data_IF_552528831838
#
_entry.id   IF_552528831838
#
_cell.length_a   1.000
_cell.length_b   1.000
_cell.length_c   1.000
_cell.angle_alpha   90.00
_cell.angle_beta   90.00
_cell.angle_gamma   90.00
#
_symmetry.space_group_name_H-M   'P 1'
#
loop_
_entity.id
_entity.type
_entity.pdbx_description
1 polymer ?
#
# COMPACT_ATOMS: atom_id res chain seq x y z
N UNK A 1 -1.68 -22.75 -16.14
CA UNK A 1 -2.27 -21.16 -16.67
C UNK A 1 -2.31 -20.56 -15.80
N UNK A 2 -2.50 -19.19 -14.87
CA UNK A 2 -3.14 -18.94 -13.62
C UNK A 2 -4.02 -18.00 -14.04
N UNK A 3 -5.00 -17.83 -13.27
CA UNK A 3 -6.27 -17.29 -12.82
C UNK A 3 -5.33 -15.96 -11.86
N UNK A 4 -5.37 -15.08 -12.47
CA UNK A 4 -5.15 -13.80 -11.54
C UNK A 4 -6.13 -13.01 -11.10
N UNK A 5 -6.77 -12.77 -9.92
CA UNK A 5 -7.94 -11.96 -9.88
C UNK A 5 -7.51 -11.74 -8.60
N UNK A 6 -8.31 -10.03 -8.15
CA UNK A 6 -8.60 -9.18 -6.98
C UNK A 6 -9.61 -9.97 -6.04
N UNK A 7 -9.42 -10.10 -4.61
CA UNK A 7 -10.32 -10.19 -3.38
C UNK A 7 -11.67 -9.07 -3.38
N UNK A 8 -12.51 -9.82 -3.79
CA UNK A 8 -13.55 -8.42 -2.83
C UNK A 8 -13.94 -7.74 -1.58
N UNK A 9 -13.10 -7.92 -0.87
CA UNK A 9 -13.16 -7.60 0.66
C UNK A 9 -12.09 -6.93 0.63
N UNK A 10 -10.84 -7.41 0.47
CA UNK A 10 -9.47 -6.84 0.91
C UNK A 10 -8.75 -6.55 -0.43
N UNK A 11 -8.98 -6.39 -1.74
CA UNK A 11 -8.58 -6.18 -2.56
C UNK A 11 -7.31 -6.96 -3.02
N UNK A 12 -6.69 -7.45 -2.01
CA UNK A 12 -5.71 -8.70 -2.82
C UNK A 12 -5.48 -9.03 -4.25
N UNK A 13 -4.61 -8.90 -4.71
CA UNK A 13 -4.06 -9.67 -5.59
C UNK A 13 -3.71 -10.91 -5.18
N UNK A 14 -4.37 -12.10 -6.05
CA UNK A 14 -4.58 -13.45 -5.83
C UNK A 14 -4.50 -14.17 -7.02
N UNK A 15 -3.62 -15.65 -7.05
CA UNK A 15 -3.09 -16.31 -8.37
C UNK A 15 -3.43 -17.50 -8.28
N UNK A 16 -4.62 -18.50 -8.88
CA UNK A 16 -4.87 -19.88 -8.60
C UNK A 16 -4.66 -20.70 -9.92
N UNK A 17 -4.26 -21.65 -10.19
CA UNK A 17 -4.29 -22.73 -11.15
C UNK A 17 -5.82 -22.78 -11.80
N UNK A 18 -5.70 -22.96 -13.26
CA UNK A 18 -7.10 -22.83 -13.93
C UNK A 18 -8.18 -24.06 -13.64
N UNK A 19 -7.29 -25.64 -12.97
CA UNK A 19 -8.23 -26.19 -12.76
C UNK A 19 -8.99 -25.62 -11.39
N UNK A 20 -8.41 -24.55 -10.61
CA UNK A 20 -9.67 -24.18 -9.43
C UNK A 20 -10.80 -23.02 -10.10
N UNK A 21 -10.60 -22.67 -11.23
CA UNK A 21 -11.97 -22.17 -11.62
C UNK A 21 -13.53 -22.34 -11.66
N UNK A 22 -14.28 -21.29 -10.72
CA UNK A 22 -15.29 -22.38 -10.35
C UNK A 22 -15.65 -22.71 -9.07
N UNK A 23 -14.44 -22.84 -8.04
CA UNK A 23 -14.38 -23.12 -6.56
C UNK A 23 -14.40 -21.99 -5.47
N UNK A 24 -14.98 -22.54 -4.60
CA UNK A 24 -14.93 -21.75 -3.65
C UNK A 24 -13.27 -21.87 -2.88
N UNK A 25 -12.14 -20.68 -2.14
CA UNK A 25 -11.77 -20.70 -1.60
C UNK A 25 -11.66 -19.61 -0.69
N UNK A 26 -10.83 -19.64 0.57
CA UNK A 26 -10.93 -18.85 1.30
C UNK A 26 -9.80 -17.88 1.43
N UNK A 27 -9.75 -16.71 0.97
CA UNK A 27 -8.91 -15.41 1.24
C UNK A 27 -8.10 -15.56 1.69
N UNK A 28 -6.53 -15.78 1.89
CA UNK A 28 -5.60 -15.98 3.31
C UNK A 28 -5.59 -14.38 3.77
N UNK A 29 -5.64 -13.36 3.01
CA UNK A 29 -6.04 -12.00 4.00
C UNK A 29 -6.73 -11.34 4.67
N UNK A 30 -7.96 -12.24 4.50
CA UNK A 30 -9.38 -11.38 4.96
C UNK A 30 -10.18 -12.82 5.86
N UNK A 31 -9.78 -14.13 5.45
CA UNK A 31 -10.52 -14.96 5.64
C UNK A 31 -11.78 -15.70 5.25
N UNK A 32 -12.33 -14.54 4.06
CA UNK A 32 -13.42 -14.50 3.54
C UNK A 32 -13.48 -15.58 2.64
N UNK A 33 -14.73 -16.18 2.18
CA UNK A 33 -14.82 -17.16 0.73
C UNK A 33 -15.14 -16.60 -0.51
N UNK A 34 -13.97 -16.66 -1.02
CA UNK A 34 -14.11 -16.26 -2.37
C UNK A 34 -14.39 -17.11 -3.32
N UNK A 35 -14.94 -16.74 -4.70
CA UNK A 35 -15.41 -17.46 -5.61
C UNK A 35 -14.57 -17.08 -6.69
N UNK A 36 -13.84 -18.45 -7.73
CA UNK A 36 -13.05 -17.96 -8.79
C UNK A 36 -13.46 -17.75 -9.42
N UNK A 37 -13.38 -16.45 -9.90
CA UNK A 37 -13.64 -16.58 -11.55
C UNK A 37 -13.31 -17.50 -12.97
N UNK A 38 -14.39 -18.18 -13.35
CA UNK A 38 -13.73 -19.00 -14.50
C UNK A 38 -13.36 -18.16 -15.94
N UNK A 39 -11.95 -17.70 -16.31
CA UNK A 39 -11.95 -17.15 -17.03
C UNK A 39 -12.26 -17.46 -18.42
N UNK A 40 -13.42 -16.42 -18.90
CA UNK A 40 -13.87 -16.44 -20.52
C UNK A 40 -13.15 -14.92 -20.68
N UNK A 41 -11.78 -14.97 -21.37
CA UNK A 41 -10.46 -14.25 -21.84
C UNK A 41 -11.82 -13.59 -23.39
N UNK A 42 -11.97 -11.89 -22.75
CA UNK A 42 -12.67 -11.04 -23.40
C UNK A 42 -11.53 -9.69 -23.04
N UNK A 43 -10.52 -9.63 -23.65
CA UNK A 43 -9.98 -8.14 -24.49
C UNK A 43 -10.23 -7.70 -25.31
N UNK A 44 -10.90 -6.61 -25.15
CA UNK A 44 -11.44 -5.73 -26.44
C UNK A 44 -9.96 -5.19 -27.04
N UNK A 45 -9.90 -5.59 -27.94
CA UNK A 45 -8.62 -5.17 -29.51
C UNK A 45 -9.38 -3.51 -29.67
N UNK A 46 -8.39 -3.00 -29.07
CA UNK A 46 -8.45 -1.40 -29.62
C UNK A 46 -7.11 -1.27 -30.37
N UNK A 47 -7.55 -0.67 -31.98
CA UNK A 47 -6.73 -0.39 -33.05
C UNK A 47 -5.99 0.26 -32.57
N UNK A 48 -4.13 0.73 -33.00
CA UNK A 48 -3.72 1.79 -33.10
C UNK A 48 -3.52 3.18 -32.98
N UNK A 49 -2.82 3.90 -32.15
CA UNK A 49 -2.84 5.41 -33.27
C UNK A 49 -1.57 5.56 -33.96
N UNK A 50 -1.90 6.32 -35.32
CA UNK A 50 -0.41 6.73 -36.18
C UNK A 50 -0.15 8.17 -35.00
N UNK A 51 1.04 8.16 -35.48
CA UNK A 51 1.86 9.83 -35.59
C UNK A 51 1.14 10.19 -36.75
N UNK A 52 1.51 11.41 -37.06
CA UNK A 52 3.03 12.62 -36.58
C UNK A 52 2.79 14.12 -36.38
N UNK A 53 3.97 14.63 -36.04
CA UNK A 53 4.27 15.48 -36.30
C UNK A 53 4.35 17.01 -35.88
N UNK A 54 5.38 18.23 -35.53
CA UNK A 54 5.71 18.87 -34.32
C UNK A 54 6.16 20.49 -35.17
N UNK A 55 5.91 21.47 -34.39
CA UNK A 55 6.80 22.61 -34.87
C UNK A 55 6.05 23.58 -35.88
N UNK A 56 5.89 24.87 -35.01
CA UNK A 56 6.22 26.43 -35.50
C UNK A 56 6.18 26.87 -36.88
N UNK A 57 6.00 28.38 -36.72
CA UNK A 57 5.32 29.43 -35.36
C UNK A 57 4.76 30.67 -36.55
N UNK A 58 4.00 31.22 -36.06
CA UNK A 58 3.48 32.96 -36.43
C UNK A 58 2.37 33.58 -36.47
N UNK A 59 2.15 34.12 -35.61
CA UNK A 59 1.00 35.01 -34.96
C UNK A 59 -0.24 35.64 -36.46
N UNK A 60 -1.69 36.25 -36.01
CA UNK A 60 -2.04 35.91 -34.88
C UNK A 60 -3.51 36.22 -35.61
N UNK A 61 -4.72 36.62 -34.85
CA UNK A 61 -6.15 37.13 -35.13
C UNK A 61 -7.29 37.40 -34.52
N UNK A 62 -7.91 37.79 -33.47
CA UNK A 62 -8.97 36.77 -33.16
C UNK A 62 -10.35 37.14 -34.12
N UNK A 63 -11.16 35.96 -33.74
CA UNK A 63 -12.65 36.21 -34.47
C UNK A 63 -13.18 35.81 -33.68
N UNK A 64 -14.14 36.36 -32.39
CA UNK A 64 -15.12 37.36 -31.73
C UNK A 64 -15.91 37.56 -33.12
N UNK A 65 -16.86 36.63 -33.54
CA UNK A 65 -18.10 37.30 -34.30
C UNK A 65 -19.20 35.87 -34.99
N UNK A 66 -19.92 35.03 -34.55
CA UNK A 66 -21.24 35.15 -34.92
C UNK A 66 -21.92 34.30 -34.19
N UNK A 67 -23.10 34.78 -33.62
CA UNK A 67 -24.62 35.08 -33.54
C UNK A 67 -24.96 33.89 -32.87
N UNK A 68 -26.50 33.69 -32.14
CA UNK A 68 -27.01 34.65 -31.81
C UNK A 68 -28.04 33.67 -30.81
N UNK A 69 -28.97 34.17 -29.93
CA UNK A 69 -29.77 33.80 -29.19
C UNK A 69 -30.32 32.31 -28.71
N UNK A 70 -30.17 31.87 -27.42
CA UNK A 70 -30.77 31.08 -26.46
C UNK A 70 -31.03 31.50 -25.36
N UNK A 71 -31.88 32.16 -24.60
CA UNK A 71 -32.28 32.82 -23.38
C UNK A 71 -32.60 31.53 -22.84
N UNK A 72 -32.19 30.99 -22.18
CA UNK A 72 -33.14 29.46 -21.20
C UNK A 72 -33.19 30.18 -20.57
N UNK A 73 -33.73 30.29 -19.48
CA UNK A 73 -34.11 30.94 -18.09
C UNK A 73 -34.64 29.39 -17.56
N UNK A 74 -33.81 28.82 -16.54
CA UNK A 74 -33.61 27.90 -15.95
C UNK A 74 -33.82 28.63 -14.75
N UNK A 75 -35.66 28.05 -14.00
CA UNK A 75 -36.15 28.83 -12.89
C UNK A 75 -35.58 27.16 -12.15
N UNK A 76 -34.51 27.15 -11.24
CA UNK A 76 -33.78 25.98 -10.50
C UNK A 76 -34.75 26.06 -9.12
N UNK A 77 -36.12 25.60 -8.58
CA UNK A 77 -36.35 25.56 -7.27
C UNK A 77 -35.59 24.72 -6.43
N UNK A 78 -34.99 25.31 -5.85
CA UNK A 78 -34.26 24.59 -4.49
C UNK A 78 -35.15 24.28 -3.00
N UNK A 79 -35.18 22.92 -2.89
CA UNK A 79 -35.64 22.72 -1.97
C UNK A 79 -35.60 23.31 -0.22
N UNK A 80 -36.00 24.26 0.22
CA UNK A 80 -35.62 24.97 1.20
C UNK A 80 -36.06 23.94 2.33
N UNK A 81 -35.16 23.03 2.93
CA UNK A 81 -35.74 22.56 4.24
C UNK A 81 -35.56 23.31 5.47
N UNK A 82 -36.84 23.37 6.45
CA UNK A 82 -36.86 23.98 7.56
C UNK A 82 -36.63 23.35 9.03
N UNK A 83 -35.43 23.78 8.96
CA UNK A 83 -34.64 23.00 10.12
C UNK A 83 -32.99 23.43 9.77
N UNK A 84 -32.33 23.82 11.09
CA UNK A 84 -31.10 24.13 11.58
C UNK A 84 -29.97 23.15 10.72
N UNK A 85 -28.92 24.46 10.32
CA UNK A 85 -27.82 23.41 8.95
C UNK A 85 -27.19 22.24 10.15
N UNK A 86 -27.22 21.18 9.69
CA UNK A 86 -26.37 20.49 10.32
C UNK A 86 -24.94 20.90 10.66
N UNK A 87 -24.35 20.98 11.94
CA UNK A 87 -22.90 21.31 11.75
C UNK A 87 -21.93 19.79 11.07
N UNK A 88 -21.50 20.15 10.08
CA UNK A 88 -20.53 19.24 9.34
C UNK A 88 -19.29 19.34 9.95
N UNK A 89 -18.75 20.20 10.48
CA UNK A 89 -17.36 20.75 11.18
C UNK A 89 -17.21 19.40 12.09
N UNK A 90 -16.98 17.95 11.53
CA UNK A 90 -16.26 17.58 12.51
C UNK A 90 -15.28 18.15 13.83
N UNK A 91 -15.30 17.85 14.97
CA UNK A 91 -14.21 18.56 16.03
C UNK A 91 -12.77 18.21 15.26
N UNK A 92 -12.05 18.98 15.46
CA UNK A 92 -10.90 19.10 15.19
C UNK A 92 -9.80 17.72 15.99
N UNK A 93 -9.67 16.59 15.00
CA UNK A 93 -8.69 15.70 16.00
C UNK A 93 -7.40 16.52 16.24
N UNK A 94 -7.29 16.12 17.93
CA UNK A 94 -6.33 16.81 19.14
C UNK A 94 -4.65 17.19 17.95
N UNK A 95 -3.95 18.01 18.25
CA UNK A 95 -2.48 18.31 17.58
C UNK A 95 -1.67 17.56 17.25
N UNK A 96 -1.41 17.09 16.33
CA UNK A 96 -0.45 16.15 16.01
C UNK A 96 0.87 16.26 16.61
N UNK A 97 1.56 17.11 17.15
CA UNK A 97 2.24 16.99 18.56
C UNK A 97 2.09 16.13 19.62
N UNK A 98 0.45 15.99 20.10
CA UNK A 98 0.42 15.05 21.18
C UNK A 98 0.44 14.08 20.64
N UNK A 99 -0.12 13.37 19.96
CA UNK A 99 0.04 12.13 19.43
C UNK A 99 1.61 11.52 19.28
N UNK A 100 2.03 12.00 18.46
CA UNK A 100 3.45 11.99 18.31
C UNK A 100 4.64 11.73 19.50
N UNK A 101 4.31 12.01 20.61
CA UNK A 101 4.85 12.03 21.59
C UNK A 101 4.29 10.98 22.75
N UNK A 102 3.28 10.46 22.34
CA UNK A 102 2.69 9.37 22.83
C UNK A 102 3.47 8.03 22.39
N UNK A 103 3.60 8.14 21.13
CA UNK A 103 4.52 7.24 20.47
C UNK A 103 6.29 7.07 20.73
N UNK A 104 6.40 8.08 21.04
CA UNK A 104 8.14 8.30 21.70
C UNK A 104 7.92 7.79 22.94
N UNK A 105 7.13 7.71 23.53
CA UNK A 105 7.33 7.66 24.80
C UNK A 105 6.91 5.51 25.23
N UNK A 106 6.37 5.09 24.48
CA UNK A 106 6.50 3.68 24.45
C UNK A 106 7.41 2.73 24.64
N UNK A 107 8.14 1.87 25.13
CA UNK A 107 9.46 0.89 24.93
C UNK A 107 8.89 -0.02 24.34
N UNK A 108 10.09 -0.77 22.94
CA UNK A 108 9.65 -1.49 22.09
C UNK A 108 10.68 -1.89 21.97
N UNK A 109 10.71 -3.40 22.01
CA UNK A 109 11.58 -4.62 21.56
C UNK A 109 11.62 -4.97 19.93
N UNK A 110 12.95 -4.90 19.62
CA UNK A 110 13.15 -5.72 18.04
C UNK A 110 14.42 -6.62 18.28
N UNK A 111 13.91 -8.19 17.86
CA UNK A 111 15.24 -8.86 17.55
C UNK A 111 15.48 -9.47 16.32
N UNK A 112 16.59 -9.22 15.61
CA UNK A 112 17.26 -9.38 13.84
C UNK A 112 17.90 -10.76 14.64
N UNK A 113 17.23 -11.53 13.46
CA UNK A 113 18.04 -12.47 13.63
C UNK A 113 19.27 -13.27 12.40
N UNK A 114 20.35 -13.52 12.71
CA UNK A 114 21.64 -13.79 11.43
C UNK A 114 20.56 -14.44 10.35
N UNK A 115 19.83 -15.27 10.98
CA UNK A 115 19.13 -16.51 9.41
C UNK A 115 18.22 -15.04 8.67
N UNK A 116 17.73 -14.28 9.33
CA UNK A 116 16.13 -13.66 8.59
C UNK A 116 16.82 -12.64 7.73
N UNK A 117 17.70 -12.60 7.84
CA UNK A 117 18.85 -11.60 7.01
C UNK A 117 19.82 -12.38 5.86
N UNK A 118 19.89 -13.48 5.54
CA UNK A 118 20.00 -13.81 4.52
C UNK A 118 19.71 -13.84 3.04
N UNK A 119 19.66 -13.12 2.06
CA UNK A 119 19.00 -12.90 1.03
C UNK A 119 19.58 -13.42 -0.11
N UNK A 120 19.22 -14.41 -1.00
CA UNK A 120 19.87 -15.32 -1.85
C UNK A 120 21.19 -15.78 -1.95
N UNK A 121 21.55 -15.68 -0.86
CA UNK A 121 22.96 -16.71 0.15
C UNK A 121 23.64 -15.04 0.07
N UNK A 122 22.99 -14.54 -0.18
CA UNK A 122 23.93 -12.95 0.51
C UNK A 122 23.99 -12.41 2.24
N UNK A 123 24.31 -12.22 2.94
CA UNK A 123 24.03 -11.83 4.10
C UNK A 123 24.50 -9.87 4.38
N UNK A 124 23.09 -10.14 4.89
CA UNK A 124 22.74 -8.71 4.73
C UNK A 124 22.55 -7.67 6.57
N UNK A 125 23.17 -8.79 6.97
CA UNK A 125 22.97 -8.28 8.88
C UNK A 125 23.05 -6.86 8.86
N UNK A 126 24.22 -6.68 8.91
CA UNK A 126 24.60 -5.43 9.19
C UNK A 126 24.12 -4.31 8.01
N UNK A 127 23.62 -4.75 7.08
CA UNK A 127 22.64 -3.82 6.04
C UNK A 127 21.20 -3.63 7.22
N UNK A 128 20.68 -4.61 7.47
CA UNK A 128 19.47 -4.59 8.33
C UNK A 128 19.35 -3.97 9.58
N UNK A 129 20.65 -3.96 10.10
CA UNK A 129 20.79 -3.56 11.68
C UNK A 129 21.04 -2.37 11.60
N UNK A 130 21.72 -1.80 10.55
CA UNK A 130 22.64 -0.25 10.22
C UNK A 130 20.65 0.36 9.93
N UNK A 131 19.92 0.05 9.21
CA UNK A 131 18.98 0.41 8.81
C UNK A 131 17.63 0.46 9.85
N UNK A 132 17.78 -0.63 10.66
CA UNK A 132 17.12 -0.63 11.44
C UNK A 132 17.16 0.78 12.66
N UNK A 133 18.33 0.60 13.26
CA UNK A 133 19.36 1.59 13.55
C UNK A 133 19.03 3.21 13.48
N UNK A 134 18.88 3.33 11.78
CA UNK A 134 19.07 4.62 11.25
C UNK A 134 17.64 5.32 11.00
N UNK A 135 16.76 4.32 11.33
CA UNK A 135 14.83 4.94 11.81
C UNK A 135 14.54 5.10 12.98
N UNK A 136 15.20 4.29 13.79
CA UNK A 136 15.08 4.48 15.33
C UNK A 136 15.43 5.78 15.46
N UNK A 137 16.59 6.13 15.05
CA UNK A 137 17.52 7.36 15.75
C UNK A 137 18.05 6.99 16.66
N UNK A 138 19.61 7.57 17.05
CA UNK A 138 20.36 7.45 18.47
C UNK A 138 19.46 7.55 19.74
N UNK A 139 18.92 8.80 19.62
CA UNK A 139 18.17 9.19 20.84
C UNK A 139 17.28 8.37 21.24
N UNK A 140 16.66 7.68 20.60
CA UNK A 140 15.74 6.61 20.85
C UNK A 140 15.92 5.58 21.49
N UNK A 141 17.42 4.74 20.93
CA UNK A 141 17.60 3.28 21.33
C UNK A 141 18.19 3.56 22.96
N UNK A 142 17.59 2.66 23.38
CA UNK A 142 18.04 2.57 24.92
C UNK A 142 19.03 1.10 25.06
N UNK A 143 18.94 0.08 24.35
CA UNK A 143 20.15 -0.71 24.56
C UNK A 143 20.41 -1.57 23.30
N UNK A 144 21.08 -2.88 23.02
CA UNK A 144 21.88 -3.48 22.06
C UNK A 144 22.55 -4.73 22.69
N UNK A 145 21.51 -5.89 22.30
CA UNK A 145 22.11 -7.17 23.33
C UNK A 145 22.58 -7.69 21.84
N UNK A 146 23.73 -8.77 21.87
CA UNK A 146 24.23 -9.63 20.95
C UNK A 146 23.76 -10.77 21.91
N UNK A 147 22.94 -11.22 20.93
CA UNK A 147 22.69 -12.75 21.28
C UNK A 147 23.18 -13.99 20.88
N UNK A 148 23.49 -15.11 21.65
CA UNK A 148 23.63 -16.44 20.46
C UNK A 148 23.02 -17.69 20.83
N UNK A 149 22.32 -18.34 19.68
CA UNK A 149 21.75 -19.53 20.21
C UNK A 149 21.70 -20.46 18.65
N UNK A 150 20.54 -21.63 19.43
CA UNK A 150 20.67 -22.37 18.67
C UNK A 150 18.86 -23.42 18.13
N UNK A 151 19.36 -23.47 16.89
CA UNK A 151 17.84 -23.49 16.19
C UNK A 151 18.13 -25.16 14.98
N UNK A 152 16.88 -25.49 14.72
CA UNK A 152 16.93 -26.71 14.14
C UNK A 152 16.99 -26.27 12.59
N UNK A 153 17.83 -26.49 11.90
CA UNK A 153 18.32 -26.11 10.71
C UNK A 153 16.74 -27.19 9.67
N UNK A 154 15.65 -26.66 8.91
CA UNK A 154 15.17 -27.39 8.00
C UNK A 154 15.78 -28.17 7.20
N UNK A 155 16.88 -27.59 6.33
CA UNK A 155 17.54 -28.53 5.31
C UNK A 155 18.79 -29.50 5.47
N UNK A 156 19.20 -28.67 6.70
CA UNK A 156 19.93 -30.00 7.38
C UNK A 156 19.83 -31.09 8.00
N UNK A 157 18.48 -30.80 9.15
CA UNK A 157 18.40 -31.73 9.70
C UNK A 157 19.17 -31.57 11.52
N UNK A 158 20.09 -30.43 11.40
CA UNK A 158 21.08 -30.06 12.00
C UNK A 158 21.18 -29.26 13.09
N UNK A 159 21.39 -29.36 14.58
CA UNK A 159 21.22 -28.06 15.20
C UNK A 159 22.23 -26.77 14.63
N UNK A 160 22.20 -26.25 14.62
CA UNK A 160 23.12 -24.97 13.69
C UNK A 160 23.31 -24.02 15.54
N UNK A 161 24.07 -23.24 15.32
CA UNK A 161 24.31 -22.17 16.10
C UNK A 161 24.43 -21.14 15.38
N UNK A 162 23.62 -19.99 15.79
CA UNK A 162 23.81 -18.67 15.18
C UNK A 162 23.61 -17.30 16.32
N UNK A 163 23.51 -16.30 15.71
CA UNK A 163 23.28 -15.20 16.40
C UNK A 163 22.30 -13.97 15.99
N UNK A 164 22.22 -13.71 17.07
CA UNK A 164 21.01 -12.28 17.03
C UNK A 164 21.27 -10.83 17.70
N UNK A 165 20.99 -9.62 16.67
CA UNK A 165 21.05 -8.48 17.82
C UNK A 165 19.41 -8.09 18.66
N UNK A 166 19.21 -7.79 19.81
CA UNK A 166 18.01 -7.60 20.36
C UNK A 166 18.73 -6.10 20.68
N UNK A 167 17.50 -5.35 20.11
CA UNK A 167 17.66 -3.69 19.94
C UNK A 167 15.97 -3.53 21.17
N UNK A 168 16.61 -2.55 22.43
CA UNK A 168 15.29 -2.26 23.25
C UNK A 168 15.47 -1.05 22.91
N UNK A 169 14.61 -0.12 22.33
CA UNK A 169 14.40 1.45 22.04
C UNK A 169 13.28 2.03 22.20
N UNK A 170 12.67 3.63 21.72
CA UNK A 170 11.96 4.43 22.17
C UNK A 170 10.79 4.24 20.63
N UNK A 171 9.54 4.21 20.34
CA UNK A 171 8.93 4.18 19.62
C UNK A 171 7.19 3.69 19.38
#
# INVERSE_FOLDING_TARGET
MDIIFDCPKCDQELAVDSAGSGSEINCPSCGEKIVIPASSATRPAGPAPAAPQARDPAHPLSVMSTSAAAKVEMHLKVPVHKGPSAVLIEKPKAPLEVAAKESDRKIRVKTIRHTDCIEVGHDKFDEVVTNFLQRVGEANVISVHSLVYQHLDIGSQKIMTDYAVMLVYRG
#
